data_IF_773071066833
#
_entry.id   IF_773071066833
#
_cell.length_a   1.000
_cell.length_b   1.000
_cell.length_c   1.000
_cell.angle_alpha   90.00
_cell.angle_beta   90.00
_cell.angle_gamma   90.00
#
_symmetry.space_group_name_H-M   'P 1'
#
loop_
_entity.id
_entity.type
_entity.pdbx_description
1 polymer ?
#
# COMPACT_ATOMS: atom_id res chain seq x y z
N UNK A 1 -8.20 4.30 6.73
CA UNK A 1 -9.01 3.61 7.66
C UNK A 1 -7.99 2.94 9.15
N UNK A 2 -8.63 1.90 9.37
CA UNK A 2 -7.44 1.31 11.03
C UNK A 2 -6.36 0.58 10.07
N UNK A 3 -6.70 -0.23 9.31
CA UNK A 3 -6.06 -1.28 8.71
C UNK A 3 -4.88 -0.78 8.04
N UNK A 4 -5.00 0.76 7.58
CA UNK A 4 -4.12 1.54 6.29
C UNK A 4 -3.08 2.53 7.60
N UNK A 5 -3.48 2.90 8.87
CA UNK A 5 -3.17 3.16 9.79
C UNK A 5 -1.71 2.40 10.31
N UNK A 6 -2.43 1.11 10.67
CA UNK A 6 -1.72 -0.28 11.18
C UNK A 6 -0.38 -0.57 10.25
N UNK A 7 -0.92 -0.57 9.15
CA UNK A 7 0.57 -0.38 8.22
C UNK A 7 1.45 0.59 8.13
N UNK A 8 1.00 1.65 8.50
CA UNK A 8 1.74 3.17 8.69
C UNK A 8 2.75 2.88 9.59
N UNK A 9 1.96 2.34 10.87
CA UNK A 9 3.05 2.43 12.36
C UNK A 9 4.20 1.44 12.27
N UNK A 10 3.56 0.75 11.42
CA UNK A 10 4.61 -0.63 11.20
C UNK A 10 5.55 -0.27 10.51
N UNK A 11 5.66 0.04 9.08
CA UNK A 11 6.62 0.82 8.48
C UNK A 11 7.45 1.80 9.35
N UNK A 12 6.80 2.58 10.18
CA UNK A 12 7.29 3.68 11.14
C UNK A 12 8.50 3.25 12.04
N UNK A 13 8.10 2.13 12.80
CA UNK A 13 9.11 1.20 13.69
C UNK A 13 9.83 0.86 13.34
N UNK A 14 9.67 0.40 11.81
CA UNK A 14 10.91 -0.53 11.54
C UNK A 14 11.89 0.55 10.91
N UNK A 15 11.77 1.55 10.64
CA UNK A 15 12.96 2.65 10.61
C UNK A 15 13.19 3.10 11.78
N UNK A 16 12.32 4.00 12.58
CA UNK A 16 12.98 3.72 13.86
C UNK A 16 14.17 2.92 14.26
N UNK A 17 13.96 1.16 14.03
CA UNK A 17 14.66 0.36 15.03
C UNK A 17 15.96 0.23 14.08
N UNK A 18 16.01 0.62 12.34
CA UNK A 18 17.19 0.73 11.39
C UNK A 18 17.80 1.77 12.16
N UNK A 19 17.66 2.60 12.36
CA UNK A 19 18.07 4.43 12.78
C UNK A 19 19.02 3.66 14.29
N UNK A 20 18.06 3.06 14.96
CA UNK A 20 18.68 2.79 16.49
C UNK A 20 19.96 1.39 16.10
N UNK A 21 19.48 0.83 15.36
CA UNK A 21 20.71 -0.71 15.02
C UNK A 21 20.54 -0.97 13.86
N UNK A 22 22.08 -0.29 12.36
CA UNK A 22 21.38 -0.59 11.53
C UNK A 22 21.99 -2.10 11.07
N UNK A 23 21.90 -3.33 11.55
CA UNK A 23 22.39 -4.31 11.33
C UNK A 23 21.24 -5.15 11.36
N UNK A 24 19.70 -4.53 11.89
CA UNK A 24 18.29 -5.11 12.03
C UNK A 24 18.11 -4.85 10.55
N UNK A 25 18.32 -4.19 9.69
CA UNK A 25 17.91 -3.92 8.50
C UNK A 25 17.96 -4.92 7.62
N UNK A 26 18.86 -6.23 7.44
CA UNK A 26 19.12 -7.23 6.69
C UNK A 26 17.93 -8.41 6.89
N UNK A 27 17.55 -8.57 8.53
CA UNK A 27 16.41 -9.14 8.71
C UNK A 27 14.90 -8.30 8.69
N UNK A 28 14.70 -7.22 8.87
CA UNK A 28 13.93 -6.25 8.33
C UNK A 28 13.31 -6.66 6.86
N UNK A 29 14.50 -6.67 6.25
CA UNK A 29 14.21 -6.80 4.50
C UNK A 29 13.85 -7.84 4.28
N UNK A 30 14.10 -8.68 4.69
CA UNK A 30 13.65 -10.09 4.72
C UNK A 30 12.30 -10.34 4.95
N UNK A 31 11.65 -9.91 5.75
CA UNK A 31 10.18 -9.50 6.23
C UNK A 31 9.48 -8.66 5.28
N UNK A 32 10.38 -7.99 4.88
CA UNK A 32 9.59 -7.01 3.53
C UNK A 32 8.71 -5.94 4.47
N UNK A 33 9.32 -5.27 5.50
CA UNK A 33 9.03 -4.28 6.69
C UNK A 33 9.61 -3.25 6.16
N UNK A 34 10.69 -3.09 5.59
CA UNK A 34 11.32 -1.90 5.06
C UNK A 34 10.59 -1.13 4.12
N UNK A 35 9.49 -1.61 3.09
CA UNK A 35 8.95 -1.29 1.79
C UNK A 35 7.81 -0.78 1.92
N UNK A 36 7.60 0.35 1.66
CA UNK A 36 6.66 1.26 1.36
C UNK A 36 5.55 0.49 0.70
N UNK A 37 3.96 0.64 1.16
CA UNK A 37 2.96 0.16 0.44
C UNK A 37 2.65 1.30 -1.16
N UNK A 38 3.06 0.94 -2.18
CA UNK A 38 2.57 2.02 -3.29
C UNK A 38 1.39 1.61 -3.53
N UNK A 39 0.09 0.66 -3.41
CA UNK A 39 -0.58 1.04 -3.76
C UNK A 39 -1.98 1.77 -3.37
N UNK A 40 -2.51 2.21 -3.87
CA UNK A 40 -3.37 3.54 -3.89
C UNK A 40 -4.61 3.13 -4.65
N UNK A 41 -6.03 3.52 -4.26
CA UNK A 41 -7.06 3.66 -5.13
C UNK A 41 -7.12 4.49 -6.39
N UNK A 42 -7.08 3.83 -7.20
CA UNK A 42 -7.55 4.35 -8.56
C UNK A 42 -8.47 5.00 -8.65
N UNK A 43 -8.47 6.36 -9.27
CA UNK A 43 -9.22 7.42 -9.64
C UNK A 43 -10.56 6.82 -10.47
N UNK A 44 -11.82 7.10 -9.73
CA UNK A 44 -12.73 7.56 -10.86
C UNK A 44 -12.60 7.67 -12.44
N UNK A 45 -13.18 7.16 -13.49
CA UNK A 45 -12.66 7.77 -14.76
C UNK A 45 -14.16 8.12 -15.04
N UNK A 46 -14.38 8.87 -16.19
CA UNK A 46 -15.71 8.87 -16.30
C UNK A 46 -16.35 8.05 -17.88
N UNK A 47 -17.58 7.91 -17.84
CA UNK A 47 -18.09 6.85 -18.74
C UNK A 47 -17.94 5.50 -17.77
N UNK A 48 -17.60 5.48 -16.86
CA UNK A 48 -17.43 4.03 -15.94
C UNK A 48 -18.04 4.17 -14.47
N UNK A 49 -19.04 2.68 -14.02
CA UNK A 49 -19.53 3.03 -12.78
C UNK A 49 -18.48 3.28 -11.59
N UNK A 50 -17.26 2.49 -11.79
CA UNK A 50 -16.32 2.80 -10.98
C UNK A 50 -14.72 2.87 -11.18
N UNK A 51 -13.67 3.14 -10.46
CA UNK A 51 -12.57 2.83 -11.43
C UNK A 51 -11.85 2.28 -12.59
N UNK A 52 -12.51 0.42 -12.58
CA UNK A 52 -12.26 0.31 -13.69
C UNK A 52 -13.68 -0.48 -14.57
N UNK A 53 -14.52 -0.70 -13.31
CA UNK A 53 -15.76 -1.27 -13.92
C UNK A 53 -16.74 -0.63 -15.09
N UNK A 54 -16.70 -0.86 -16.05
CA UNK A 54 -17.86 -0.41 -17.20
C UNK A 54 -19.19 -0.68 -16.36
N UNK A 55 -20.14 0.01 -17.58
CA UNK A 55 -21.64 -0.07 -17.85
C UNK A 55 -21.33 -1.29 -18.72
N UNK A 56 -22.81 -2.58 -18.58
CA UNK A 56 -22.97 -3.37 -19.58
C UNK A 56 -23.09 -2.57 -20.94
N UNK A 57 -23.18 -2.92 -22.15
CA UNK A 57 -23.16 -2.74 -22.87
C UNK A 57 -24.10 -3.51 -24.02
N UNK A 58 -24.90 -3.14 -24.65
CA UNK A 58 -25.84 -4.04 -25.01
C UNK A 58 -25.89 -3.43 -26.70
N UNK A 59 -25.15 -4.61 -27.38
CA UNK A 59 -25.39 -4.13 -29.08
C UNK A 59 -26.86 -4.84 -29.70
N UNK A 60 -27.43 -3.75 -30.23
CA UNK A 60 -28.67 -4.19 -30.93
C UNK A 60 -28.16 -3.66 -32.53
#
# INVERSE_FOLDING_TARGET
GLSGQVGAMVHGISKALVQMDPETKSALKKEKLTTRDSRAVERKKYGRRKARRSFQFSKR
#
